data_IF_446740762436
#
_entry.id   IF_446740762436
#
_cell.length_a   1.000
_cell.length_b   1.000
_cell.length_c   1.000
_cell.angle_alpha   90.00
_cell.angle_beta   90.00
_cell.angle_gamma   90.00
#
_symmetry.space_group_name_H-M   'P 1'
#
loop_
_entity.id
_entity.type
_entity.pdbx_description
1 polymer ?
#
# COMPACT_ATOMS: atom_id res chain seq x y z
N UNK A 1 -8.30 1.26 13.85
CA UNK A 1 -9.40 1.72 12.23
C UNK A 1 -10.05 0.11 12.55
N UNK A 2 -10.93 0.66 12.22
CA UNK A 2 -12.05 -0.77 11.68
C UNK A 2 -11.57 -0.93 10.43
N UNK A 3 -12.65 -2.15 9.82
CA UNK A 3 -12.20 -2.88 8.66
C UNK A 3 -13.58 -1.91 8.22
N UNK A 4 -13.85 -1.57 7.00
CA UNK A 4 -14.55 -0.61 6.30
C UNK A 4 -14.98 -1.24 5.16
N UNK A 5 -15.82 -1.99 4.66
CA UNK A 5 -16.71 -2.51 3.31
C UNK A 5 -17.55 -1.44 2.80
N UNK A 6 -17.21 -1.37 1.30
CA UNK A 6 -18.42 -0.90 0.63
C UNK A 6 -19.08 -1.85 -0.58
N UNK A 7 -19.60 -1.32 -0.99
CA UNK A 7 -19.65 -2.23 -2.27
C UNK A 7 -19.11 -2.05 -3.34
N UNK A 8 -18.01 -1.44 -3.51
CA UNK A 8 -17.45 -1.35 -4.65
C UNK A 8 -15.34 -1.33 -4.25
N UNK A 9 -15.17 -1.53 -2.93
CA UNK A 9 -14.21 -0.94 -1.93
C UNK A 9 -14.33 -1.90 -0.83
N UNK A 10 -13.02 -1.74 -0.35
CA UNK A 10 -12.88 -2.61 1.13
C UNK A 10 -11.79 -1.90 1.80
N UNK A 11 -11.75 -1.58 2.58
CA UNK A 11 -11.13 -0.72 3.28
C UNK A 11 -10.16 -1.75 4.57
N UNK A 12 -8.85 -1.62 4.50
CA UNK A 12 -8.52 -2.73 5.37
C UNK A 12 -6.96 -2.32 6.47
N UNK A 13 -7.13 -2.05 7.89
CA UNK A 13 -6.13 -1.49 8.74
C UNK A 13 -5.84 -2.11 9.37
N UNK A 14 -4.19 -1.93 9.89
CA UNK A 14 -3.14 -2.49 10.63
C UNK A 14 -4.12 -3.68 11.68
N UNK A 15 -3.51 -4.66 12.23
CA UNK A 15 -3.61 -5.57 12.45
C UNK A 15 -3.26 -7.19 12.76
N UNK A 16 -3.70 -7.99 13.46
CA UNK A 16 -3.19 -9.08 13.21
C UNK A 16 -3.80 -9.75 12.19
N UNK A 17 -4.75 -9.21 12.16
CA UNK A 17 -6.18 -10.24 11.70
C UNK A 17 -6.31 -10.08 9.86
N UNK A 18 -5.20 -9.30 9.97
CA UNK A 18 -5.19 -8.21 8.24
C UNK A 18 -5.12 -9.54 7.27
N UNK A 19 -5.01 -11.08 7.39
CA UNK A 19 -5.03 -11.97 6.33
C UNK A 19 -6.30 -12.09 6.22
N UNK A 20 -7.10 -12.93 7.32
CA UNK A 20 -8.46 -13.15 7.06
C UNK A 20 -9.43 -11.90 6.93
N UNK A 21 -8.83 -10.90 7.40
CA UNK A 21 -9.61 -9.23 6.33
C UNK A 21 -9.47 -9.88 5.30
N UNK A 22 -8.96 -10.37 4.86
CA UNK A 22 -8.25 -9.83 2.96
C UNK A 22 -8.99 -10.84 2.35
N UNK A 23 -8.67 -12.00 2.86
CA UNK A 23 -9.84 -13.08 2.28
C UNK A 23 -11.41 -12.79 2.43
N UNK A 24 -11.79 -12.61 3.16
CA UNK A 24 -12.99 -12.01 3.54
C UNK A 24 -13.40 -11.37 2.85
N UNK A 25 -12.44 -9.78 2.57
CA UNK A 25 -13.44 -9.16 1.42
C UNK A 25 -13.18 -9.52 0.29
N UNK A 26 -12.38 -10.53 -0.33
CA UNK A 26 -12.27 -10.96 -1.65
C UNK A 26 -13.28 -11.79 -1.75
N UNK A 27 -13.94 -12.32 -0.62
CA UNK A 27 -15.16 -13.40 -1.02
C UNK A 27 -16.54 -12.15 -1.47
N UNK A 28 -16.02 -10.95 -1.40
CA UNK A 28 -17.45 -10.00 -1.96
C UNK A 28 -17.32 -9.56 -3.13
N UNK A 29 -15.86 -10.00 -3.82
CA UNK A 29 -15.49 -9.55 -5.17
C UNK A 29 -15.41 -8.28 -5.52
N UNK A 30 -15.22 -7.43 -4.64
CA UNK A 30 -14.87 -6.16 -5.26
C UNK A 30 -14.13 -5.88 -6.04
N UNK A 31 -14.14 -4.74 -6.86
CA UNK A 31 -13.31 -3.48 -8.17
C UNK A 31 -12.36 -3.77 -7.76
N UNK A 32 -12.04 -2.55 -6.50
CA UNK A 32 -11.00 -1.76 -5.73
C UNK A 32 -10.96 -2.56 -4.27
N UNK A 33 -9.45 -2.76 -4.13
CA UNK A 33 -9.30 -2.55 -2.92
C UNK A 33 -8.85 -1.87 -2.10
N UNK A 34 -8.61 -0.88 -0.79
CA UNK A 34 -8.13 -0.01 -0.53
C UNK A 34 -7.46 -0.78 0.94
N UNK A 35 -6.43 -0.59 0.83
CA UNK A 35 -5.33 -0.82 1.96
C UNK A 35 -4.68 0.51 2.85
N UNK A 36 -5.09 0.78 3.64
CA UNK A 36 -4.45 1.64 4.80
C UNK A 36 -3.56 1.41 5.80
N UNK A 37 -2.26 1.20 4.88
CA UNK A 37 -1.16 1.27 6.19
C UNK A 37 -0.95 -0.34 6.36
N UNK A 38 -1.23 -1.60 5.72
CA UNK A 38 -1.69 -2.81 6.14
C UNK A 38 -0.73 -3.72 6.99
N UNK A 39 0.45 -2.71 7.07
CA UNK A 39 1.40 -3.84 8.01
C UNK A 39 1.79 -2.66 9.24
N UNK A 40 1.01 -1.99 9.24
CA UNK A 40 1.08 -1.22 10.86
C UNK A 40 0.88 -1.92 11.83
N UNK A 41 1.76 -2.02 12.80
CA UNK A 41 1.65 -2.14 14.41
C UNK A 41 1.63 -3.99 14.20
N UNK A 42 2.11 -4.55 13.08
CA UNK A 42 2.58 -6.37 13.05
C UNK A 42 3.79 -6.67 13.01
N UNK A 43 4.21 -7.44 13.72
CA UNK A 43 5.36 -7.98 14.09
C UNK A 43 6.26 -8.41 12.31
N UNK A 44 7.33 -8.45 12.56
CA UNK A 44 8.13 -8.65 10.88
C UNK A 44 7.96 -9.94 10.45
N UNK A 45 7.48 -11.10 11.00
CA UNK A 45 7.00 -11.72 10.49
C UNK A 45 5.77 -11.99 9.53
N UNK A 46 4.60 -11.09 10.31
CA UNK A 46 3.38 -10.65 9.96
C UNK A 46 3.09 -9.98 8.16
N UNK A 47 4.51 -9.04 8.63
CA UNK A 47 4.71 -7.76 7.65
C UNK A 47 4.59 -8.47 6.35
N UNK A 48 5.73 -9.66 6.24
CA UNK A 48 5.93 -10.27 5.22
C UNK A 48 4.51 -11.11 4.58
N UNK A 49 4.21 -11.71 5.23
CA UNK A 49 3.02 -13.00 4.91
C UNK A 49 1.86 -11.97 4.51
N UNK A 50 1.75 -10.71 5.04
CA UNK A 50 0.56 -9.53 4.52
C UNK A 50 0.92 -9.06 3.40
N UNK A 51 2.43 -9.00 2.99
CA UNK A 51 2.73 -7.66 1.85
C UNK A 51 2.60 -9.18 0.54
N UNK A 52 2.89 -10.45 0.60
CA UNK A 52 2.72 -11.30 -0.46
C UNK A 52 1.39 -11.69 -0.58
N UNK A 53 0.53 -11.34 0.16
CA UNK A 53 -1.10 -12.01 -0.31
C UNK A 53 -1.33 -10.25 -1.06
N UNK A 54 -0.66 -9.39 -0.33
CA UNK A 54 -1.36 -8.32 -1.32
C UNK A 54 -0.81 -8.39 -2.75
N UNK A 55 0.78 -8.57 -3.06
CA UNK A 55 1.09 -9.02 -3.93
C UNK A 55 0.72 -9.81 -4.94
N UNK A 56 0.44 -11.01 -4.36
CA UNK A 56 -0.81 -11.92 -5.27
C UNK A 56 -1.94 -11.20 -6.38
N UNK A 57 -2.56 -10.37 -5.13
CA UNK A 57 -3.59 -9.33 -5.63
C UNK A 57 -3.21 -8.91 -6.66
N UNK A 58 -2.21 -8.29 -6.69
CA UNK A 58 -1.40 -7.48 -7.62
C UNK A 58 -1.49 -7.72 -9.11
N UNK A 59 -0.47 -9.37 -8.81
CA UNK A 59 0.09 -9.65 -10.11
C UNK A 59 -1.31 -10.05 -10.54
N UNK A 60 -2.82 -11.08 -9.71
CA UNK A 60 -3.67 -11.15 -10.34
C UNK A 60 -4.69 -10.10 -11.35
N UNK A 61 -4.01 -8.88 -11.28
CA UNK A 61 -4.74 -7.64 -11.92
C UNK A 61 -5.90 -6.78 -11.00
N UNK A 62 -5.80 -7.28 -9.76
CA UNK A 62 -6.62 -6.41 -9.16
C UNK A 62 -6.61 -5.04 -9.30
N UNK A 63 -7.24 -4.33 -8.89
CA UNK A 63 -7.12 -2.58 -8.75
C UNK A 63 -7.17 -2.18 -7.24
N UNK A 64 -5.69 -1.56 -6.75
CA UNK A 64 -5.67 -1.53 -5.56
C UNK A 64 -5.13 0.08 -5.27
N UNK A 65 -5.42 0.18 -3.48
CA UNK A 65 -5.06 1.88 -4.11
C UNK A 65 -4.44 1.23 -2.07
N UNK A 66 -3.13 1.46 -2.23
CA UNK A 66 -2.43 1.48 -1.11
C UNK A 66 -1.64 2.38 -0.21
N UNK A 67 -1.83 2.95 1.14
CA UNK A 67 -1.20 3.78 1.50
C UNK A 67 -0.12 3.39 2.81
N UNK A 68 0.99 3.55 2.45
CA UNK A 68 1.90 2.63 3.18
C UNK A 68 3.40 3.50 3.33
N UNK A 69 4.55 3.02 4.62
CA UNK A 69 5.57 3.49 5.09
C UNK A 69 6.58 2.56 4.48
N UNK A 70 6.17 1.20 4.02
CA UNK A 70 7.21 0.17 3.08
C UNK A 70 7.65 0.75 1.88
N UNK A 71 8.89 1.42 1.87
CA UNK A 71 9.19 1.46 0.63
C UNK A 71 9.62 0.71 -0.53
N UNK A 72 10.59 -0.09 0.27
CA UNK A 72 10.76 -1.26 -0.65
C UNK A 72 9.05 -2.29 -1.08
N UNK A 73 8.23 -2.09 -0.74
CA UNK A 73 7.35 -3.05 -1.13
C UNK A 73 6.54 -2.55 -2.25
N UNK A 74 6.53 -0.88 -1.74
CA UNK A 74 5.91 0.27 -2.39
C UNK A 74 6.20 -0.02 -3.88
N UNK A 75 7.82 0.05 -3.86
CA UNK A 75 8.78 -0.37 -4.77
C UNK A 75 8.14 -1.06 -5.89
N UNK A 76 8.53 -2.43 -5.80
CA UNK A 76 8.07 -3.61 -6.08
C UNK A 76 6.83 -3.90 -6.35
N UNK A 77 5.49 -3.43 -5.73
CA UNK A 77 4.04 -4.13 -6.21
C UNK A 77 3.57 -2.32 -7.44
N UNK A 78 4.20 -1.27 -6.78
CA UNK A 78 3.31 -0.54 -7.27
C UNK A 78 3.38 0.04 -8.85
N UNK A 79 2.72 0.28 -9.77
CA UNK A 79 2.90 0.96 -11.30
C UNK A 79 2.64 2.42 -11.27
N UNK A 80 2.52 2.61 -9.91
CA UNK A 80 2.10 4.49 -10.15
C UNK A 80 2.19 5.03 -8.12
N UNK A 81 3.00 5.76 -8.22
CA UNK A 81 2.95 6.33 -6.94
C UNK A 81 2.44 7.44 -6.48
N UNK A 82 1.86 7.71 -5.82
CA UNK A 82 1.73 9.53 -5.27
C UNK A 82 2.70 9.87 -3.97
N UNK A 83 3.31 10.44 -3.89
CA UNK A 83 3.74 10.91 -2.64
C UNK A 83 3.22 12.11 -2.44
N UNK A 84 2.52 12.49 -1.49
CA UNK A 84 1.85 12.78 -0.20
C UNK A 84 2.37 13.69 1.04
N UNK A 85 2.17 14.67 1.33
CA UNK A 85 2.75 15.27 2.52
C UNK A 85 1.57 16.50 2.88
N UNK A 86 1.55 16.55 3.77
CA UNK A 86 0.84 17.62 4.47
C UNK A 86 -0.95 18.13 3.22
N UNK A 87 -1.22 16.90 3.33
CA UNK A 87 -2.83 16.74 2.28
C UNK A 87 -2.67 17.03 1.24
N UNK A 88 -1.14 16.86 0.01
CA UNK A 88 -1.12 17.98 -0.97
C UNK A 88 -0.18 16.72 -1.96
N UNK A 89 -0.64 16.29 -2.85
CA UNK A 89 -0.07 15.27 -3.77
C UNK A 89 1.27 16.35 -4.59
N UNK A 90 2.63 15.65 -4.10
CA UNK A 90 3.66 16.59 -3.93
C UNK A 90 4.34 15.56 -5.62
N UNK A 91 4.05 14.45 -5.83
CA UNK A 91 4.96 14.35 -7.25
C UNK A 91 3.69 12.81 -7.32
N UNK A 92 3.96 12.41 -8.39
CA UNK A 92 2.74 11.43 -9.26
C UNK A 92 3.42 10.91 -10.15
N UNK A 93 4.44 9.48 -9.66
CA UNK A 93 5.12 9.16 -10.88
C UNK A 93 5.10 7.90 -10.95
N UNK A 94 5.42 7.04 -12.24
CA UNK A 94 5.93 6.06 -11.59
C UNK A 94 7.25 5.53 -10.52
N UNK A 95 7.30 4.37 -10.15
CA UNK A 95 7.87 3.87 -8.84
C UNK A 95 9.14 3.90 -9.19
N UNK A 96 9.96 3.40 -10.64
CA UNK A 96 11.19 3.53 -10.72
C UNK A 96 11.75 4.34 -10.51
N UNK A 97 10.67 5.95 -11.69
CA UNK A 97 11.26 7.43 -11.78
C UNK A 97 11.29 8.22 -9.98
N UNK A 98 10.26 7.80 -9.29
CA UNK A 98 10.31 8.41 -8.13
C UNK A 98 11.72 7.94 -7.16
N UNK A 99 12.20 6.39 -7.26
CA UNK A 99 13.54 6.30 -6.24
C UNK A 99 14.57 6.39 -6.90
N UNK A 100 14.50 6.86 -7.99
CA UNK A 100 15.96 6.75 -8.56
C UNK A 100 16.25 8.80 -8.95
N UNK A 101 15.09 9.20 -9.07
CA UNK A 101 15.66 10.61 -9.56
C UNK A 101 13.70 11.49 -8.49
N UNK A 102 13.76 11.24 -7.51
CA UNK A 102 12.72 12.36 -7.24
C UNK A 102 12.93 13.49 -6.96
N UNK A 103 11.49 14.28 -7.63
CA UNK A 103 11.60 15.44 -8.43
C UNK A 103 11.06 16.07 -6.96
N UNK A 104 10.88 16.17 -5.51
CA UNK A 104 10.84 17.35 -5.16
C UNK A 104 12.19 17.57 -3.95
N UNK A 105 12.49 18.48 -3.05
CA UNK A 105 13.43 18.00 -1.66
C UNK A 105 12.73 17.67 -1.25
N UNK A 106 11.37 17.45 -0.34
CA UNK A 106 10.51 16.96 0.57
C UNK A 106 10.85 15.46 0.35
N UNK A 107 10.45 14.83 -1.03
CA UNK A 107 10.77 13.74 -1.43
C UNK A 107 12.01 13.37 -1.26
N UNK A 108 12.79 13.61 -1.74
CA UNK A 108 14.55 13.44 -1.55
C UNK A 108 14.94 13.20 -0.28
N UNK A 109 14.49 14.23 0.60
CA UNK A 109 14.84 14.16 2.22
C UNK A 109 14.56 13.22 2.54
N UNK A 110 12.77 12.86 2.27
CA UNK A 110 12.28 11.59 3.30
C UNK A 110 12.71 10.26 2.64
N UNK A 111 13.45 10.17 1.03
CA UNK A 111 14.17 9.04 1.34
C UNK A 111 15.13 8.63 1.51
N UNK A 112 15.88 9.51 2.30
CA UNK A 112 17.44 9.76 2.50
C UNK A 112 17.01 8.94 4.13
N UNK A 113 16.08 9.50 4.51
CA UNK A 113 15.64 8.95 5.76
C UNK A 113 15.00 7.60 5.97
N UNK A 114 14.46 6.90 4.75
CA UNK A 114 13.67 5.20 5.31
C UNK A 114 14.67 4.63 3.83
N UNK A 115 15.38 4.67 3.46
CA UNK A 115 16.47 4.15 2.93
C UNK A 115 17.89 3.54 3.30
#
# INVERSE_FOLDING_TARGET
YDTHVGQRGVRLSGGQKQRAAIVRAMAMNPKVMLFDEPTSALDPEMVGEVLDVIKRLADGGMTMLIVTHEMGFAREVSNRLFFIDEGVVLEDADPKAFFEAPQTERARNFLKKVL
#
